data_IF_335772264741
#
_entry.id   IF_335772264741
#
_cell.length_a   1.000
_cell.length_b   1.000
_cell.length_c   1.000
_cell.angle_alpha   90.00
_cell.angle_beta   90.00
_cell.angle_gamma   90.00
#
_symmetry.space_group_name_H-M   'P 1'
#
loop_
_entity.id
_entity.type
_entity.pdbx_description
1 polymer ?
#
# COMPACT_ATOMS: atom_id res chain seq x y z
N UNK A 1 70.77 -58.65 3.16
CA UNK A 1 70.23 -57.70 2.74
C UNK A 1 71.05 -56.74 2.23
N UNK A 2 71.36 -56.78 1.03
CA UNK A 2 72.36 -55.30 0.51
C UNK A 2 71.85 -53.91 0.63
N UNK A 3 72.75 -53.20 1.28
CA UNK A 3 72.61 -51.96 1.14
C UNK A 3 71.79 -51.37 -0.33
N UNK A 4 72.28 -51.65 -1.37
CA UNK A 4 71.34 -51.20 -2.60
C UNK A 4 69.67 -51.69 -2.58
N UNK A 5 69.69 -52.87 -1.90
CA UNK A 5 68.07 -53.66 -2.32
C UNK A 5 67.25 -52.57 -0.62
N UNK A 6 67.68 -51.97 0.16
CA UNK A 6 66.67 -51.19 1.04
C UNK A 6 66.82 -49.56 0.46
N UNK A 7 68.21 -48.86 -0.28
CA UNK A 7 67.73 -48.25 -1.37
C UNK A 7 66.27 -47.72 -1.98
N UNK A 8 66.50 -49.20 -2.80
CA UNK A 8 65.68 -49.11 -4.07
C UNK A 8 64.36 -49.31 -3.35
N UNK A 9 64.02 -50.25 -2.11
CA UNK A 9 62.30 -49.81 -1.85
C UNK A 9 62.64 -48.87 -1.51
N UNK A 10 63.36 -47.64 -0.24
CA UNK A 10 63.08 -46.66 0.13
C UNK A 10 62.76 -45.98 -1.20
N UNK A 11 63.34 -45.60 -2.21
CA UNK A 11 63.04 -44.77 -3.12
C UNK A 11 61.56 -44.83 -3.63
N UNK A 12 61.21 -46.51 -3.82
CA UNK A 12 59.98 -47.15 -4.14
C UNK A 12 58.86 -46.74 -3.58
N UNK A 13 58.95 -46.22 -1.66
CA UNK A 13 57.75 -46.07 -1.16
C UNK A 13 57.90 -43.95 -1.57
N UNK A 14 58.91 -43.80 -1.74
CA UNK A 14 59.09 -42.17 -1.75
C UNK A 14 58.22 -42.12 -2.84
N UNK A 15 58.61 -42.80 -4.02
CA UNK A 15 57.92 -42.72 -5.39
C UNK A 15 56.25 -42.92 -5.21
N UNK A 16 55.48 -44.07 -4.63
CA UNK A 16 54.44 -44.09 -4.52
C UNK A 16 54.19 -43.20 -3.43
N UNK A 17 54.48 -43.12 -2.07
CA UNK A 17 53.87 -41.87 -2.21
C UNK A 17 53.68 -40.37 -2.66
N UNK A 18 54.47 -39.74 -3.30
CA UNK A 18 54.00 -38.64 -4.55
C UNK A 18 53.06 -39.09 -5.30
N UNK A 19 53.06 -40.31 -5.88
CA UNK A 19 52.31 -40.70 -6.52
C UNK A 19 50.58 -40.40 -5.84
N UNK A 20 50.84 -41.45 -5.17
CA UNK A 20 49.57 -41.24 -4.17
C UNK A 20 49.03 -39.67 -3.65
N UNK A 21 49.80 -38.85 -3.46
CA UNK A 21 49.79 -37.40 -2.85
C UNK A 21 49.51 -36.58 -4.50
N UNK A 22 50.27 -36.88 -4.90
CA UNK A 22 49.18 -36.37 -6.82
C UNK A 22 48.20 -37.12 -6.78
N UNK A 23 47.67 -37.85 -6.99
CA UNK A 23 46.73 -38.71 -7.11
C UNK A 23 45.53 -38.00 -6.15
N UNK A 24 45.89 -37.99 -4.99
CA UNK A 24 44.83 -37.44 -4.01
C UNK A 24 44.46 -36.15 -3.52
N UNK A 25 45.70 -35.26 -4.58
CA UNK A 25 45.78 -33.84 -4.11
C UNK A 25 45.40 -33.27 -5.32
N UNK A 26 45.51 -33.79 -6.52
CA UNK A 26 45.38 -33.78 -8.12
C UNK A 26 43.51 -33.84 -8.40
N UNK A 27 42.80 -34.45 -7.61
CA UNK A 27 41.27 -34.77 -8.26
C UNK A 27 40.32 -33.77 -6.80
N UNK A 28 40.74 -32.81 -6.52
CA UNK A 28 39.44 -31.74 -6.48
C UNK A 28 38.90 -31.41 -7.75
N UNK A 29 37.87 -32.17 -8.13
CA UNK A 29 37.63 -31.67 -9.49
C UNK A 29 37.04 -30.53 -9.45
N UNK A 30 37.86 -29.52 -10.24
CA UNK A 30 37.24 -28.06 -10.34
C UNK A 30 35.82 -27.97 -10.81
N UNK A 31 35.12 -27.18 -9.76
CA UNK A 31 33.51 -27.49 -10.04
C UNK A 31 33.49 -26.19 -11.14
N UNK A 32 33.04 -26.54 -12.20
CA UNK A 32 32.85 -25.53 -13.30
C UNK A 32 32.14 -24.43 -12.96
N UNK A 33 32.57 -23.10 -13.90
CA UNK A 33 31.79 -21.98 -13.66
C UNK A 33 29.89 -22.68 -13.61
N UNK A 34 29.84 -23.25 -14.15
CA UNK A 34 28.22 -23.53 -14.69
C UNK A 34 27.76 -23.93 -13.20
N UNK A 35 28.14 -24.90 -12.97
CA UNK A 35 27.93 -25.91 -11.85
C UNK A 35 28.19 -24.76 -10.43
N UNK A 36 28.82 -23.90 -10.23
CA UNK A 36 28.64 -23.01 -9.09
C UNK A 36 27.66 -21.45 -9.02
N UNK A 37 27.26 -21.47 -10.38
CA UNK A 37 26.39 -20.70 -10.90
C UNK A 37 24.58 -21.22 -10.79
N UNK A 38 24.61 -22.50 -11.26
CA UNK A 38 23.66 -23.53 -10.82
C UNK A 38 23.16 -23.92 -9.33
N UNK A 39 24.52 -23.74 -8.71
CA UNK A 39 24.62 -23.93 -7.13
C UNK A 39 24.21 -22.53 -6.29
N UNK A 40 24.24 -21.69 -6.89
CA UNK A 40 24.02 -20.00 -6.79
C UNK A 40 22.67 -19.62 -6.83
N UNK A 41 22.21 -20.43 -7.76
CA UNK A 41 20.92 -19.82 -8.48
C UNK A 41 19.98 -20.98 -7.16
N UNK A 42 20.34 -22.12 -6.60
CA UNK A 42 19.69 -22.56 -5.72
C UNK A 42 20.00 -22.34 -4.57
N UNK A 43 21.13 -21.63 -3.92
CA UNK A 43 21.16 -20.91 -2.75
C UNK A 43 19.69 -19.58 -3.09
N UNK A 44 19.70 -18.97 -3.95
CA UNK A 44 18.98 -18.33 -4.49
C UNK A 44 17.32 -18.67 -3.81
N UNK A 45 17.08 -19.16 -4.60
CA UNK A 45 16.10 -20.36 -4.40
C UNK A 45 15.82 -21.10 -2.96
N UNK A 46 16.32 -21.12 -2.07
CA UNK A 46 16.62 -21.86 -0.71
C UNK A 46 16.61 -20.38 0.10
N UNK A 47 17.01 -19.12 -0.18
CA UNK A 47 16.54 -18.25 0.79
C UNK A 47 18.31 -17.45 1.12
N UNK A 48 19.17 -18.17 0.74
CA UNK A 48 20.35 -18.24 1.20
C UNK A 48 21.04 -17.28 0.38
N UNK A 49 20.92 -15.88 0.73
CA UNK A 49 21.74 -15.03 0.07
C UNK A 49 22.40 -14.40 -0.26
N UNK A 50 23.55 -15.05 1.56
CA UNK A 50 24.99 -14.13 1.55
C UNK A 50 25.62 -15.09 1.09
N UNK A 51 25.35 -17.10 0.78
CA UNK A 51 25.99 -17.60 0.35
C UNK A 51 25.72 -17.80 -1.64
N UNK A 52 24.78 -17.11 -1.86
CA UNK A 52 24.62 -17.65 -3.31
C UNK A 52 25.62 -16.21 -3.67
N UNK A 53 25.68 -15.36 -2.76
CA UNK A 53 26.49 -13.53 -3.46
C UNK A 53 27.89 -13.90 -3.10
N UNK A 54 28.54 -14.48 -1.87
CA UNK A 54 29.88 -14.99 -2.45
C UNK A 54 30.46 -16.00 -3.10
N UNK A 55 29.40 -17.17 -4.24
CA UNK A 55 29.59 -18.25 -5.16
C UNK A 55 29.28 -16.84 -6.52
N UNK A 56 28.86 -16.41 -6.42
CA UNK A 56 28.01 -15.20 -7.77
C UNK A 56 29.50 -14.16 -7.48
N UNK A 57 30.47 -13.91 -6.54
CA UNK A 57 31.30 -12.87 -6.65
C UNK A 57 32.76 -14.08 -6.82
N UNK A 58 32.55 -14.84 -6.58
CA UNK A 58 34.04 -15.41 -7.13
C UNK A 58 33.85 -16.36 -8.67
N UNK A 59 32.58 -16.41 -8.82
CA UNK A 59 32.29 -16.41 -10.46
C UNK A 59 32.57 -15.30 -11.31
N UNK A 60 32.37 -14.27 -11.14
CA UNK A 60 32.70 -12.84 -11.37
C UNK A 60 34.12 -12.76 -11.55
N UNK A 61 34.78 -13.33 -10.70
CA UNK A 61 36.30 -12.66 -10.44
C UNK A 61 37.33 -13.72 -11.25
N UNK A 62 36.72 -14.91 -11.61
CA UNK A 62 37.34 -15.74 -13.03
C UNK A 62 36.69 -15.59 -14.04
N UNK A 63 35.91 -14.76 -14.25
CA UNK A 63 35.18 -14.76 -15.57
C UNK A 63 34.86 -12.85 -15.52
N UNK A 64 34.89 -12.12 -15.60
CA UNK A 64 34.74 -10.61 -15.88
C UNK A 64 33.95 -10.20 -17.24
N UNK A 65 34.08 -11.64 -18.37
CA UNK A 65 33.44 -11.01 -19.40
C UNK A 65 31.54 -11.06 -18.78
N UNK A 66 31.54 -12.18 -17.91
CA UNK A 66 29.98 -12.34 -17.86
C UNK A 66 29.22 -10.99 -16.85
N UNK A 67 28.63 -10.22 -17.75
CA UNK A 67 27.62 -9.11 -17.21
C UNK A 67 26.72 -9.62 -16.22
N UNK A 68 25.92 -10.77 -16.59
CA UNK A 68 24.97 -11.19 -16.12
C UNK A 68 25.34 -11.43 -14.78
N UNK A 69 26.80 -11.98 -14.64
CA UNK A 69 26.65 -12.43 -13.14
C UNK A 69 26.84 -11.05 -12.29
N UNK A 70 27.30 -10.08 -12.97
CA UNK A 70 27.44 -8.78 -12.20
C UNK A 70 26.31 -8.40 -11.79
N UNK A 71 25.30 -8.23 -12.54
CA UNK A 71 23.81 -7.87 -12.42
C UNK A 71 23.26 -8.31 -11.29
N UNK A 72 23.26 -9.96 -11.21
CA UNK A 72 22.68 -10.78 -10.29
C UNK A 72 23.15 -9.93 -9.04
N UNK A 73 24.92 -9.80 -8.65
CA UNK A 73 25.88 -9.86 -7.44
C UNK A 73 24.98 -8.28 -7.40
N UNK A 74 25.12 -7.62 -8.31
CA UNK A 74 24.21 -6.33 -7.59
C UNK A 74 22.62 -5.89 -6.77
N UNK A 75 21.64 -7.06 -7.66
CA UNK A 75 20.13 -7.71 -7.14
C UNK A 75 20.06 -8.26 -5.83
N UNK A 76 21.46 -8.92 -5.10
CA UNK A 76 21.47 -9.42 -3.84
C UNK A 76 22.38 -8.66 -2.51
N UNK A 77 23.06 -7.53 -3.26
CA UNK A 77 23.28 -6.41 -2.49
C UNK A 77 22.31 -5.71 -1.99
N UNK A 78 21.54 -5.70 -3.09
CA UNK A 78 20.15 -4.27 -3.01
C UNK A 78 19.08 -5.21 -2.30
N UNK A 79 19.00 -6.37 -2.33
CA UNK A 79 17.97 -7.58 -1.37
C UNK A 79 18.31 -7.77 -0.14
N UNK A 80 19.79 -7.70 0.24
CA UNK A 80 20.36 -7.85 1.71
C UNK A 80 20.39 -6.48 2.40
N UNK A 81 20.07 -5.23 1.88
CA UNK A 81 20.15 -3.79 2.37
C UNK A 81 21.94 -3.21 2.13
N UNK A 82 21.95 -3.33 0.87
CA UNK A 82 23.64 -2.59 0.33
C UNK A 82 23.32 -2.37 -0.83
N UNK A 83 21.82 -1.09 -0.91
CA UNK A 83 21.58 -0.71 -1.99
C UNK A 83 22.85 0.13 -2.59
N UNK A 84 23.77 0.81 -2.07
CA UNK A 84 24.85 1.51 -2.56
C UNK A 84 25.93 0.67 -3.44
N UNK A 85 26.23 -0.80 -2.96
CA UNK A 85 26.84 -1.01 -3.15
C UNK A 85 26.20 -1.89 -4.65
N UNK A 86 25.34 -2.05 -4.32
CA UNK A 86 24.22 -2.63 -5.85
C UNK A 86 24.36 -1.52 -6.95
N UNK A 87 23.90 -0.34 -6.35
CA UNK A 87 24.62 1.08 -7.22
C UNK A 87 26.04 1.22 -8.04
N UNK A 88 26.72 1.00 -7.10
CA UNK A 88 28.50 0.50 -8.05
C UNK A 88 28.46 -0.76 -8.86
N UNK A 89 28.08 -1.60 -8.17
CA UNK A 89 28.35 -2.80 -9.15
C UNK A 89 27.22 -2.50 -10.54
N UNK A 90 26.04 -2.12 -10.76
CA UNK A 90 25.28 -2.24 -11.32
C UNK A 90 25.68 -0.71 -12.56
N UNK A 91 26.32 0.48 -11.93
CA UNK A 91 27.30 1.23 -12.51
C UNK A 91 27.73 1.11 -13.34
N UNK A 92 28.80 -0.05 -12.69
CA UNK A 92 30.26 -0.39 -13.39
C UNK A 92 29.93 -1.75 -14.96
N UNK A 93 28.55 -2.07 -14.80
CA UNK A 93 28.22 -2.95 -15.58
C UNK A 93 27.38 -1.91 -17.01
N UNK A 94 27.48 -0.68 -16.71
CA UNK A 94 26.34 -0.10 -17.50
C UNK A 94 27.67 0.86 -18.06
N UNK A 95 29.04 1.10 -17.29
CA UNK A 95 29.77 1.79 -18.11
C UNK A 95 30.52 1.34 -18.94
N UNK A 96 30.44 -0.55 -18.93
CA UNK A 96 31.17 -1.54 -19.95
C UNK A 96 30.82 -0.84 -20.96
N UNK A 97 31.69 -0.99 -21.91
CA UNK A 97 31.83 -0.68 -23.41
C UNK A 97 31.63 -1.53 -24.82
N UNK A 98 31.79 -2.93 -23.19
CA UNK A 98 31.61 -4.69 -24.19
C UNK A 98 30.01 -5.18 -24.02
N UNK A 99 29.15 -4.27 -23.32
CA UNK A 99 28.18 -4.45 -22.66
C UNK A 99 26.66 -4.20 -24.16
N UNK A 100 26.10 -4.80 -24.20
CA UNK A 100 25.01 -4.74 -25.20
C UNK A 100 23.99 -4.23 -24.76
N UNK A 101 23.07 -3.43 -25.91
CA UNK A 101 21.85 -2.84 -25.54
C UNK A 101 21.25 -3.31 -24.66
N UNK A 102 20.94 -4.48 -24.57
CA UNK A 102 20.40 -5.09 -24.11
C UNK A 102 20.98 -5.50 -22.39
N UNK A 103 22.30 -5.70 -22.15
CA UNK A 103 22.56 -5.56 -20.92
C UNK A 103 22.71 -4.10 -20.31
N UNK A 104 22.68 -3.03 -21.18
CA UNK A 104 22.19 -1.30 -20.27
C UNK A 104 21.19 -1.09 -20.10
N UNK A 105 19.92 -2.20 -21.28
CA UNK A 105 18.68 -1.72 -20.35
C UNK A 105 18.40 -2.14 -19.23
N UNK A 106 18.82 -3.70 -19.37
CA UNK A 106 18.89 -3.99 -17.68
C UNK A 106 19.32 -3.51 -16.36
N UNK A 107 20.86 -3.04 -16.81
CA UNK A 107 21.34 -1.95 -15.99
C UNK A 107 20.66 -0.97 -15.76
N UNK A 108 20.33 0.29 -16.41
CA UNK A 108 19.19 0.98 -15.89
C UNK A 108 17.83 0.32 -15.21
N UNK A 109 17.33 -0.38 -15.44
CA UNK A 109 16.50 -0.87 -14.25
C UNK A 109 16.59 -0.64 -13.28
N UNK A 110 18.10 -1.89 -13.00
CA UNK A 110 18.45 -2.42 -12.24
C UNK A 110 18.66 -0.81 -10.98
N UNK A 111 19.80 0.30 -11.31
CA UNK A 111 19.80 0.91 -11.30
C UNK A 111 18.74 2.19 -10.62
N UNK A 112 17.41 1.78 -11.55
CA UNK A 112 16.37 2.36 -10.57
C UNK A 112 15.79 2.16 -9.60
N UNK A 113 16.22 0.67 -9.92
CA UNK A 113 15.76 -0.16 -8.32
C UNK A 113 16.28 0.48 -7.05
N UNK A 114 17.56 0.47 -7.62
CA UNK A 114 18.41 0.61 -6.22
C UNK A 114 18.92 2.18 -5.87
N UNK A 115 18.46 2.67 -6.39
CA UNK A 115 18.44 4.71 -6.44
C UNK A 115 17.04 4.24 -5.46
N UNK A 116 15.99 3.59 -6.11
CA UNK A 116 14.63 3.85 -5.00
C UNK A 116 14.67 3.29 -3.65
N UNK A 117 15.51 2.36 -3.71
CA UNK A 117 15.79 1.47 -2.59
C UNK A 117 16.72 2.77 -1.38
N UNK A 118 17.18 3.44 -1.89
CA UNK A 118 18.02 4.95 -1.84
C UNK A 118 17.34 6.00 -0.95
N UNK A 119 16.33 5.84 -1.26
CA UNK A 119 15.06 6.99 -1.88
C UNK A 119 15.43 8.67 -3.03
N UNK A 120 16.71 8.06 -3.43
CA UNK A 120 16.99 8.74 -4.45
C UNK A 120 16.40 8.93 -5.57
N UNK A 121 14.89 9.25 -5.81
CA UNK A 121 14.24 9.64 -6.85
C UNK A 121 14.34 10.12 -7.95
N UNK A 122 15.44 11.16 -7.82
CA UNK A 122 15.80 11.83 -8.96
C UNK A 122 16.91 11.02 -10.05
N UNK A 123 17.74 10.32 -9.18
CA UNK A 123 18.23 9.07 -9.72
C UNK A 123 18.10 8.08 -10.27
N UNK A 124 16.66 7.21 -9.38
CA UNK A 124 16.43 6.63 -10.02
C UNK A 124 14.75 6.76 -11.55
N UNK A 125 14.32 8.57 -11.46
CA UNK A 125 13.66 8.73 -12.47
C UNK A 125 14.78 8.70 -14.32
N UNK A 126 15.94 9.02 -13.37
CA UNK A 126 17.07 9.63 -14.68
C UNK A 126 17.23 8.18 -15.38
N UNK A 127 17.22 6.75 -15.16
CA UNK A 127 17.50 5.94 -15.44
C UNK A 127 16.32 4.76 -15.84
N UNK A 128 15.34 5.22 -15.01
CA UNK A 128 13.78 5.05 -15.94
C UNK A 128 13.80 5.58 -17.32
N UNK A 129 13.95 6.73 -17.12
CA UNK A 129 13.62 7.91 -18.53
C UNK A 129 14.72 7.62 -19.64
N UNK A 130 16.06 6.72 -19.40
CA UNK A 130 16.80 6.25 -20.31
C UNK A 130 16.01 4.72 -20.84
N UNK A 131 15.99 4.27 -20.25
CA UNK A 131 14.87 2.86 -20.75
C UNK A 131 14.06 3.73 -21.58
N UNK A 132 12.99 4.60 -21.65
CA UNK A 132 11.80 4.86 -22.54
C UNK A 132 12.81 5.54 -23.58
N UNK A 133 14.25 6.19 -23.87
CA UNK A 133 14.40 6.24 -25.01
C UNK A 133 14.85 5.56 -26.60
N UNK A 134 14.83 4.27 -25.25
CA UNK A 134 14.92 2.52 -26.32
C UNK A 134 13.43 2.31 -26.77
N UNK A 135 12.54 2.52 -26.05
CA UNK A 135 10.79 1.71 -25.58
C UNK A 135 10.20 3.15 -25.47
N UNK A 136 9.75 3.77 -25.87
CA UNK A 136 9.10 5.23 -24.94
C UNK A 136 7.66 4.32 -24.75
N UNK A 137 7.11 2.96 -24.86
CA UNK A 137 5.93 2.73 -24.46
C UNK A 137 5.88 1.43 -23.43
N UNK A 138 7.19 1.23 -22.47
CA UNK A 138 7.92 0.40 -21.90
C UNK A 138 7.44 0.80 -20.60
N UNK A 139 5.83 -0.22 -20.21
CA UNK A 139 4.72 0.45 -18.73
C UNK A 139 5.54 0.13 -17.91
N UNK A 140 6.86 -1.06 -17.56
CA UNK A 140 7.58 -0.65 -15.83
C UNK A 140 8.12 0.71 -15.96
N UNK A 141 8.69 1.34 -16.84
CA UNK A 141 9.28 2.32 -16.85
C UNK A 141 8.66 3.90 -16.58
N UNK A 142 7.37 3.81 -17.04
CA UNK A 142 6.40 4.69 -17.43
C UNK A 142 6.04 4.70 -15.64
N UNK A 143 5.32 3.27 -15.05
CA UNK A 143 4.93 3.02 -14.29
C UNK A 143 6.08 4.07 -12.42
N UNK A 144 7.27 3.35 -13.12
CA UNK A 144 8.08 3.61 -12.24
C UNK A 144 8.32 5.07 -11.98
N UNK A 145 8.11 6.35 -13.29
CA UNK A 145 8.24 6.96 -13.26
C UNK A 145 7.36 7.69 -12.49
N UNK A 146 5.78 7.42 -12.55
CA UNK A 146 4.61 7.70 -12.05
C UNK A 146 5.52 7.90 -10.44
N UNK A 147 5.18 6.58 -10.10
CA UNK A 147 5.66 6.35 -8.48
C UNK A 147 7.01 7.03 -8.03
N UNK A 148 7.85 7.05 -8.59
CA UNK A 148 8.97 8.12 -8.14
C UNK A 148 8.14 10.06 -8.06
N UNK A 149 7.90 10.00 -8.76
CA UNK A 149 7.28 11.33 -8.71
C UNK A 149 6.42 11.82 -7.84
N UNK A 150 5.75 10.41 -6.97
CA UNK A 150 4.34 10.43 -6.04
C UNK A 150 5.53 10.21 -4.72
N UNK A 151 6.56 9.61 -4.91
CA UNK A 151 7.55 9.53 -3.69
C UNK A 151 7.97 11.08 -3.38
N UNK A 152 8.81 11.62 -4.60
CA UNK A 152 8.99 12.93 -4.11
C UNK A 152 8.23 13.65 -4.00
N UNK A 153 7.10 13.87 -4.08
CA UNK A 153 5.94 15.05 -4.34
C UNK A 153 6.03 15.81 -5.00
N UNK A 154 6.38 15.58 -6.26
CA UNK A 154 6.08 16.20 -7.67
C UNK A 154 5.46 15.92 -8.32
N UNK A 155 3.95 16.58 -7.94
CA UNK A 155 2.73 16.45 -8.46
C UNK A 155 2.85 16.77 -9.96
N UNK A 156 2.89 18.01 -9.79
CA UNK A 156 2.37 17.91 -11.99
C UNK A 156 3.45 16.99 -12.56
N UNK A 157 4.69 16.45 -12.12
CA UNK A 157 5.39 15.22 -13.09
C UNK A 157 4.54 14.09 -12.70
N UNK A 158 3.72 13.72 -11.40
CA UNK A 158 3.32 12.88 -11.43
C UNK A 158 1.99 12.42 -12.08
N UNK A 159 0.91 13.79 -12.27
CA UNK A 159 0.19 13.70 -12.92
C UNK A 159 0.66 13.58 -14.43
N UNK A 160 1.61 13.89 -14.84
CA UNK A 160 2.10 13.69 -16.29
C UNK A 160 2.90 12.70 -16.65
N UNK A 161 3.67 11.89 -15.72
CA UNK A 161 3.69 10.40 -15.58
C UNK A 161 2.50 9.34 -15.57
N UNK A 162 1.58 9.74 -14.78
CA UNK A 162 0.02 8.96 -15.37
C UNK A 162 -0.24 8.53 -16.35
N UNK A 163 -0.62 10.03 -16.96
CA UNK A 163 -1.08 10.24 -18.14
C UNK A 163 -0.42 9.22 -19.40
N UNK A 164 0.98 9.18 -19.32
CA UNK A 164 1.76 8.77 -20.23
C UNK A 164 1.84 6.91 -20.07
N UNK A 165 1.77 6.54 -18.83
CA UNK A 165 1.09 5.52 -18.17
C UNK A 165 0.01 4.64 -19.00
N UNK A 166 -1.43 5.37 -18.42
CA UNK A 166 -2.54 5.01 -19.16
C UNK A 166 -2.13 5.25 -20.16
N UNK A 167 -1.85 5.76 -20.97
CA UNK A 167 -1.14 5.99 -22.94
C UNK A 167 -0.46 4.90 -23.47
N UNK A 168 -0.09 4.25 -22.82
CA UNK A 168 1.07 2.93 -22.68
C UNK A 168 -0.09 1.73 -22.55
N UNK A 169 -0.79 1.73 -21.99
CA UNK A 169 -1.85 0.47 -21.45
C UNK A 169 -1.90 0.39 -19.88
N UNK A 170 -1.46 1.59 -19.26
CA UNK A 170 -1.70 1.33 -17.98
C UNK A 170 -2.91 1.42 -17.28
N UNK A 171 -3.32 0.89 -15.87
CA UNK A 171 -4.58 1.10 -15.72
C UNK A 171 -5.07 2.67 -15.32
N UNK A 172 -6.57 2.79 -15.84
CA UNK A 172 -7.08 4.01 -15.68
C UNK A 172 -7.72 4.34 -14.02
N UNK A 173 -7.27 5.70 -13.98
CA UNK A 173 -7.62 6.11 -12.49
C UNK A 173 -8.40 7.55 -12.75
N UNK A 174 -9.70 7.67 -13.65
CA UNK A 174 -9.82 9.07 -13.30
C UNK A 174 -9.43 10.21 -12.47
N UNK A 175 -9.40 9.74 -11.22
CA UNK A 175 -9.37 10.74 -9.71
C UNK A 175 -8.34 11.12 -10.07
N UNK A 176 -7.28 10.39 -10.25
CA UNK A 176 -5.44 10.12 -9.43
C UNK A 176 -5.46 11.67 -9.83
N UNK A 177 -5.78 12.41 -10.67
CA UNK A 177 -5.10 13.64 -11.14
C UNK A 177 -5.45 14.90 -10.38
N UNK A 178 -6.80 14.62 -9.72
CA UNK A 178 -7.25 15.41 -9.31
C UNK A 178 -6.63 16.12 -8.07
N UNK A 179 -6.66 14.34 -7.62
CA UNK A 179 -6.48 13.76 -5.93
C UNK A 179 -4.45 14.08 -5.80
N UNK A 180 -4.19 14.33 -6.92
CA UNK A 180 -2.46 14.92 -6.93
C UNK A 180 -2.74 16.00 -6.81
N UNK A 181 -3.33 17.13 -7.49
CA UNK A 181 -3.41 18.67 -7.38
C UNK A 181 -4.18 18.86 -6.32
N UNK A 182 -5.10 17.65 -5.34
CA UNK A 182 -5.34 18.64 -4.27
C UNK A 182 -4.35 18.13 -3.13
N UNK A 183 -3.15 16.89 -3.11
CA UNK A 183 -1.78 17.26 -2.33
C UNK A 183 -0.89 18.30 -2.26
N UNK A 184 -0.44 18.98 -4.26
CA UNK A 184 -0.31 20.11 -4.30
C UNK A 184 -0.80 21.12 -3.64
N UNK A 185 -1.90 21.71 -3.51
CA UNK A 185 -2.53 22.19 -2.61
C UNK A 185 -2.30 22.13 -1.41
N UNK A 186 -2.42 20.95 -0.24
CA UNK A 186 -2.22 20.89 1.06
C UNK A 186 -0.77 21.55 1.34
N UNK A 187 0.17 20.91 0.39
CA UNK A 187 1.79 21.35 0.37
C UNK A 187 1.98 23.11 0.30
N UNK A 188 1.33 23.39 -0.37
CA UNK A 188 1.32 25.17 -0.47
C UNK A 188 0.55 25.76 0.96
N UNK A 189 -0.61 24.81 1.54
CA UNK A 189 -1.30 25.42 2.61
C UNK A 189 -0.27 25.43 4.21
N UNK A 190 0.63 24.43 3.88
CA UNK A 190 1.47 24.57 5.17
C UNK A 190 2.70 25.82 4.59
N UNK A 191 2.98 26.82 3.31
CA UNK A 191 3.27 27.44 3.69
C UNK A 191 3.06 28.88 3.67
N UNK A 192 1.44 29.00 4.14
CA UNK A 192 0.43 29.81 4.48
C UNK A 192 0.13 30.55 3.33
N UNK A 193 0.19 30.29 1.74
CA UNK A 193 -0.46 30.44 0.49
C UNK A 193 -1.84 30.06 0.16
N UNK A 194 -2.63 30.51 1.09
CA UNK A 194 -3.78 31.17 0.79
C UNK A 194 -4.81 30.65 -0.39
N UNK A 195 -4.63 31.85 -1.37
CA UNK A 195 -4.84 32.21 -2.38
C UNK A 195 -4.19 31.30 -3.31
N UNK A 196 -3.10 30.58 -3.23
CA UNK A 196 -2.51 29.44 -4.15
C UNK A 196 -3.33 28.26 -3.96
N UNK A 197 -3.26 27.96 -2.55
CA UNK A 197 -4.45 26.88 -2.45
C UNK A 197 -5.45 26.68 -2.93
N UNK A 198 -6.80 27.82 -2.59
CA UNK A 198 -7.92 27.39 -3.41
C UNK A 198 -7.24 27.69 -5.01
N UNK A 199 -6.66 28.58 -5.69
CA UNK A 199 -6.29 28.21 -7.15
C UNK A 199 -6.16 26.75 -7.62
N UNK A 200 -5.42 26.05 -6.62
CA UNK A 200 -4.85 24.72 -6.95
C UNK A 200 -6.11 23.58 -6.62
N UNK A 201 -7.17 23.73 -5.31
CA UNK A 201 -7.90 22.98 -5.13
C UNK A 201 -9.21 23.21 -6.58
N UNK A 202 -9.43 24.24 -7.09
CA UNK A 202 -10.07 25.05 -8.08
C UNK A 202 -9.83 23.84 -9.30
N UNK A 203 -8.36 23.99 -9.32
CA UNK A 203 -7.66 23.18 -10.44
C UNK A 203 -7.60 21.80 -10.61
N UNK A 204 -7.75 21.09 -8.76
CA UNK A 204 -8.55 19.62 -9.40
C UNK A 204 -9.87 19.68 -9.82
N UNK A 205 -10.69 20.58 -9.07
CA UNK A 205 -11.78 20.20 -9.87
C UNK A 205 -12.30 20.26 -10.81
N UNK A 206 -11.74 20.53 -11.78
CA UNK A 206 -11.42 20.72 -12.87
C UNK A 206 -10.78 19.63 -13.57
N UNK A 207 -9.95 19.28 -13.31
CA UNK A 207 -9.66 17.89 -13.91
C UNK A 207 -10.06 16.65 -13.57
N UNK A 208 -10.87 16.61 -12.04
CA UNK A 208 -11.93 16.11 -12.30
C UNK A 208 -13.34 16.06 -10.71
N UNK A 209 -14.45 16.37 -11.39
CA UNK A 209 -15.38 16.98 -10.39
C UNK A 209 -16.03 15.73 -9.71
N UNK A 210 -15.71 14.46 -10.13
CA UNK A 210 -15.82 13.69 -9.05
C UNK A 210 -14.65 12.82 -7.96
N UNK A 211 -13.85 14.18 -7.93
CA UNK A 211 -13.24 13.76 -7.05
C UNK A 211 -13.45 14.72 -5.32
N UNK A 212 -13.90 13.74 -4.14
CA UNK A 212 -14.64 14.35 -3.18
C UNK A 212 -13.43 15.41 -2.40
N UNK A 213 -12.01 15.11 -2.59
CA UNK A 213 -10.94 15.84 -1.56
C UNK A 213 -11.33 17.66 -2.00
N UNK A 214 -11.14 17.58 -2.84
CA UNK A 214 -10.88 19.47 -2.97
C UNK A 214 -11.81 19.85 -2.46
N UNK A 215 -13.37 19.50 -2.58
CA UNK A 215 -14.54 19.88 -1.90
C UNK A 215 -14.80 20.34 -0.40
N UNK A 216 -13.99 19.17 0.19
CA UNK A 216 -13.42 19.01 1.54
C UNK A 216 -12.82 20.17 1.93
N UNK A 217 -11.80 20.33 0.99
CA UNK A 217 -10.30 21.44 1.73
C UNK A 217 -11.26 23.04 1.40
N UNK A 218 -11.77 22.97 0.19
CA UNK A 218 -12.76 24.49 -0.51
C UNK A 218 -13.64 24.45 1.28
N UNK A 219 -14.53 23.43 0.96
CA UNK A 219 -15.07 23.49 2.45
C UNK A 219 -14.80 24.10 3.85
N UNK A 220 -13.76 23.75 4.23
CA UNK A 220 -12.84 24.26 5.25
C UNK A 220 -12.55 25.29 5.19
N UNK A 221 -11.85 25.45 4.80
CA UNK A 221 -10.67 26.98 3.89
C UNK A 221 -12.57 27.99 4.15
N UNK A 222 -13.54 27.85 2.86
CA UNK A 222 -14.91 28.63 3.48
C UNK A 222 -15.33 29.16 5.14
N UNK A 223 -15.17 27.97 5.95
CA UNK A 223 -15.89 27.92 7.20
C UNK A 223 -14.79 28.49 7.83
N UNK A 224 -13.45 28.37 8.03
CA UNK A 224 -12.00 29.39 8.00
C UNK A 224 -12.75 30.76 8.27
N UNK A 225 -13.28 31.31 6.91
CA UNK A 225 -13.09 32.41 6.78
C UNK A 225 -14.82 33.26 6.96
N UNK A 226 -15.71 32.21 7.56
CA UNK A 226 -16.74 32.85 7.97
C UNK A 226 -17.74 33.06 6.80
N UNK A 227 -17.30 32.35 5.49
CA UNK A 227 -18.53 32.67 4.32
C UNK A 227 -19.21 31.01 4.42
N UNK A 228 -20.14 31.03 5.34
CA UNK A 228 -20.74 29.41 6.03
C UNK A 228 -21.77 29.10 4.35
N UNK A 229 -22.15 30.23 3.66
CA UNK A 229 -22.96 29.34 2.31
C UNK A 229 -22.51 28.27 2.04
N UNK A 230 -21.01 29.15 1.05
CA UNK A 230 -20.35 28.51 0.66
C UNK A 230 -19.42 27.61 0.98
N UNK A 231 -19.35 27.32 1.95
CA UNK A 231 -18.53 26.26 2.98
C UNK A 231 -19.89 25.36 3.40
N UNK A 232 -21.49 25.46 3.09
CA UNK A 232 -21.83 24.54 3.49
C UNK A 232 -22.06 23.86 2.34
N UNK A 233 -22.19 24.22 0.77
CA UNK A 233 -22.36 24.22 -0.65
C UNK A 233 -21.22 22.87 -0.95
N UNK A 234 -19.79 22.99 -0.69
CA UNK A 234 -18.74 22.76 -0.83
C UNK A 234 -18.75 21.47 -0.07
N UNK A 235 -18.96 21.41 1.77
CA UNK A 235 -19.17 19.94 2.07
C UNK A 235 -20.40 19.60 1.98
N UNK A 236 -21.27 20.08 1.46
CA UNK A 236 -22.46 19.14 0.92
C UNK A 236 -22.22 18.43 -0.23
N UNK A 237 -21.35 19.11 -1.13
CA UNK A 237 -20.67 18.29 -2.22
C UNK A 237 -19.78 17.35 -2.11
N UNK A 238 -18.86 17.64 -0.69
CA UNK A 238 -17.91 16.28 -0.95
C UNK A 238 -19.02 15.11 -0.05
N UNK A 239 -19.83 15.39 0.88
CA UNK A 239 -20.91 14.77 1.09
C UNK A 239 -21.58 13.39 0.07
N UNK A 240 -21.73 14.33 -0.56
CA UNK A 240 -22.72 13.39 -1.80
C UNK A 240 -21.76 12.93 -2.80
N UNK A 241 -20.41 13.26 -2.93
CA UNK A 241 -19.33 12.08 -3.57
C UNK A 241 -18.79 11.11 -2.76
N UNK A 242 -18.41 11.30 -1.65
CA UNK A 242 -17.69 9.94 -0.50
C UNK A 242 -19.02 9.89 0.46
N UNK A 243 -19.72 8.80 -0.03
CA UNK A 243 -20.48 8.70 1.23
C UNK A 243 -19.86 7.99 2.45
N UNK A 244 -19.00 7.06 2.28
CA UNK A 244 -18.22 6.94 3.72
C UNK A 244 -17.46 7.57 4.41
N UNK A 245 -16.93 8.75 3.89
CA UNK A 245 -16.67 9.74 5.21
C UNK A 245 -17.63 10.79 5.23
N UNK A 246 -18.76 10.79 5.02
CA UNK A 246 -19.99 11.64 4.69
C UNK A 246 -19.37 12.25 6.20
N UNK A 247 -20.43 11.66 6.71
CA UNK A 247 -20.38 11.65 8.40
C UNK A 247 -19.72 12.88 9.43
N UNK A 248 -18.17 13.22 8.93
CA UNK A 248 -17.30 13.64 9.44
C UNK A 248 -17.41 15.14 9.43
N UNK A 249 -18.51 15.64 8.35
CA UNK A 249 -18.83 16.96 8.24
C UNK A 249 -20.56 17.59 8.41
N UNK A 250 -20.82 16.48 9.22
CA UNK A 250 -22.58 16.85 9.14
C UNK A 250 -22.77 17.86 10.13
N UNK A 251 -22.12 17.59 11.35
CA UNK A 251 -22.19 18.23 12.66
C UNK A 251 -21.79 19.95 12.44
N UNK A 252 -20.75 20.28 11.40
CA UNK A 252 -20.34 21.60 11.23
C UNK A 252 -21.15 21.80 10.24
N UNK A 253 -21.57 21.31 9.42
CA UNK A 253 -22.97 21.53 8.42
C UNK A 253 -23.76 22.18 9.13
N UNK A 254 -24.19 21.49 10.35
CA UNK A 254 -25.65 21.98 11.09
C UNK A 254 -25.39 23.27 11.91
N UNK A 255 -24.04 23.46 12.67
CA UNK A 255 -23.33 24.43 13.35
C UNK A 255 -23.70 25.90 11.87
N UNK A 256 -22.90 25.54 10.91
CA UNK A 256 -23.46 26.59 10.14
C UNK A 256 -24.78 26.89 9.47
N UNK A 257 -25.44 26.38 9.47
CA UNK A 257 -27.18 26.30 9.36
C UNK A 257 -27.41 26.93 10.73
N UNK A 258 -26.98 26.90 11.83
CA UNK A 258 -27.93 27.40 13.18
C UNK A 258 -26.89 28.77 12.84
N UNK A 259 -25.94 28.91 12.45
CA UNK A 259 -24.91 30.33 12.40
C UNK A 259 -26.01 31.53 11.44
N UNK A 260 -26.61 30.68 10.06
CA UNK A 260 -27.28 31.31 9.43
C UNK A 260 -28.71 31.82 9.93
N UNK A 261 -29.18 31.30 10.83
CA UNK A 261 -30.46 31.21 11.19
C UNK A 261 -31.55 30.09 10.55
N UNK A 262 -30.74 29.49 9.44
CA UNK A 262 -31.54 28.63 8.62
C UNK A 262 -31.63 27.30 9.31
N UNK A 263 -32.37 26.89 10.45
CA UNK A 263 -32.94 25.91 11.48
C UNK A 263 -33.61 24.35 10.37
N UNK A 264 -34.30 25.03 8.83
CA UNK A 264 -34.91 24.23 8.06
C UNK A 264 -34.36 23.73 7.37
N UNK A 265 -33.34 24.08 6.27
CA UNK A 265 -32.35 23.42 5.87
C UNK A 265 -31.32 22.13 6.63
N UNK A 266 -31.34 22.18 7.82
CA UNK A 266 -30.93 20.87 8.18
C UNK A 266 -31.52 20.00 7.91
N UNK A 267 -33.09 19.86 8.08
CA UNK A 267 -33.63 18.58 7.47
C UNK A 267 -33.66 18.62 5.71
N UNK A 268 -33.38 20.00 5.24
CA UNK A 268 -33.78 19.82 3.46
C UNK A 268 -32.05 18.86 3.25
N UNK A 269 -31.25 19.21 3.99
CA UNK A 269 -29.59 18.73 3.64
C UNK A 269 -29.82 17.31 4.20
N UNK A 270 -30.39 17.27 5.09
CA UNK A 270 -30.05 15.42 5.48
C UNK A 270 -31.31 14.60 4.54
N UNK A 271 -32.46 15.07 4.12
CA UNK A 271 -33.79 14.48 3.16
C UNK A 271 -32.82 14.56 1.90
N UNK A 272 -32.09 15.14 1.54
CA UNK A 272 -31.48 15.48 0.07
C UNK A 272 -30.04 13.87 0.24
N UNK A 273 -28.95 14.10 1.03
CA UNK A 273 -28.65 13.28 1.33
C UNK A 273 -28.89 11.79 0.97
N UNK A 274 -29.78 11.69 1.87
CA UNK A 274 -31.08 9.87 2.02
C UNK A 274 -31.60 9.81 0.69
N UNK A 275 -31.75 10.61 0.16
CA UNK A 275 -32.29 10.26 -1.55
C UNK A 275 -31.25 9.87 -2.40
N UNK A 276 -30.08 10.21 -2.79
CA UNK A 276 -28.62 9.97 -2.98
C UNK A 276 -28.42 8.78 -2.79
N UNK A 277 -28.29 8.23 -1.63
CA UNK A 277 -27.97 7.17 -0.79
C UNK A 277 -28.76 6.89 0.22
N UNK A 278 -29.38 6.25 -0.47
CA UNK A 278 -30.60 5.29 0.62
C UNK A 278 -30.31 4.55 1.50
N UNK A 279 -28.90 4.14 1.67
CA UNK A 279 -28.83 2.92 2.03
C UNK A 279 -27.37 3.08 2.96
N UNK A 280 -27.45 4.56 2.91
CA UNK A 280 -26.29 4.99 3.81
C UNK A 280 -26.29 4.87 5.05
N UNK A 281 -25.76 4.57 6.30
CA UNK A 281 -26.15 4.12 7.50
C UNK A 281 -26.48 5.33 8.14
N UNK A 282 -24.80 5.89 8.05
CA UNK A 282 -24.73 7.63 8.79
C UNK A 282 -25.32 8.73 7.98
N UNK A 283 -26.11 8.66 6.95
CA UNK A 283 -26.75 9.72 6.85
C UNK A 283 -28.22 9.51 7.57
N UNK A 284 -28.60 8.03 7.46
CA UNK A 284 -29.67 7.61 8.27
C UNK A 284 -29.78 7.65 9.83
N UNK A 285 -28.65 7.67 10.36
CA UNK A 285 -28.71 8.30 11.79
C UNK A 285 -28.40 9.13 11.63
N UNK A 286 -27.97 10.36 11.19
CA UNK A 286 -27.71 11.86 11.02
C UNK A 286 -29.16 11.86 10.84
N UNK A 287 -30.13 12.04 10.09
CA UNK A 287 -31.06 12.61 9.65
C UNK A 287 -31.93 12.26 11.23
N UNK A 288 -32.20 10.63 11.64
CA UNK A 288 -32.68 9.89 12.65
C UNK A 288 -32.42 11.39 14.12
N UNK A 289 -30.80 11.20 14.17
CA UNK A 289 -30.36 12.25 15.26
C UNK A 289 -31.41 13.24 15.14
N UNK A 290 -31.47 14.11 14.02
CA UNK A 290 -32.18 15.74 13.61
C UNK A 290 -33.35 15.09 14.16
N UNK A 291 -34.17 14.37 13.79
CA UNK A 291 -35.61 14.30 13.82
C UNK A 291 -35.87 13.52 15.49
N UNK A 292 -35.04 12.88 16.14
CA UNK A 292 -35.00 13.36 17.80
C UNK A 292 -34.55 14.18 18.40
N UNK A 293 -34.09 15.17 17.90
CA UNK A 293 -33.79 16.80 18.60
C UNK A 293 -35.36 17.42 18.44
N UNK A 294 -36.16 17.14 17.76
CA UNK A 294 -37.77 17.87 17.25
C UNK A 294 -38.72 17.11 17.59
N UNK A 295 -38.33 16.17 18.40
CA UNK A 295 -39.69 15.08 19.19
C UNK A 295 -40.18 14.21 18.18
N UNK A 296 -39.68 14.00 16.95
CA UNK A 296 -40.40 13.17 16.11
C UNK A 296 -40.05 11.69 16.04
N UNK A 297 -39.96 11.20 17.19
CA UNK A 297 -39.46 9.93 17.72
C UNK A 297 -39.67 8.78 16.32
N UNK A 298 -41.16 8.51 16.12
CA UNK A 298 -41.56 7.41 15.34
C UNK A 298 -41.12 7.79 13.84
N UNK A 299 -40.90 8.88 13.29
CA UNK A 299 -40.40 9.21 12.12
C UNK A 299 -38.70 8.79 12.02
N UNK A 300 -38.14 9.64 13.27
CA UNK A 300 -36.42 8.61 13.27
C UNK A 300 -36.44 6.80 13.23
N UNK A 301 -37.51 6.83 14.12
CA UNK A 301 -37.26 5.03 14.20
C UNK A 301 -37.69 4.46 12.93
N UNK A 302 -38.50 4.86 12.19
CA UNK A 302 -39.03 4.38 10.60
C UNK A 302 -37.75 4.40 9.94
N UNK A 303 -36.97 5.43 9.89
CA UNK A 303 -35.91 5.96 9.22
C UNK A 303 -34.77 5.04 9.38
N UNK A 304 -34.52 4.26 10.65
CA UNK A 304 -33.58 3.35 10.84
C UNK A 304 -34.10 2.05 10.85
N UNK A 305 -35.17 1.58 10.87
CA UNK A 305 -35.83 0.31 10.75
C UNK A 305 -35.68 0.11 9.03
N UNK A 306 -35.98 1.32 8.41
CA UNK A 306 -35.53 0.59 6.78
C UNK A 306 -34.45 0.74 5.78
N UNK A 307 -33.39 0.78 6.82
CA UNK A 307 -31.77 0.80 6.02
C UNK A 307 -31.90 -0.27 6.73
N UNK A 308 -30.99 -1.68 5.95
CA UNK A 308 -30.51 -2.84 6.38
C UNK A 308 -29.82 -2.72 7.17
N UNK A 309 -30.21 -3.60 8.84
CA UNK A 309 -29.28 -4.24 9.26
C UNK A 309 -27.84 -4.39 9.17
N UNK A 310 -26.53 -3.31 9.70
CA UNK A 310 -25.37 -3.60 8.88
C UNK A 310 -24.42 -4.87 9.45
N UNK A 311 -24.03 -5.50 8.63
CA UNK A 311 -23.24 -7.48 9.02
C UNK A 311 -22.02 -7.07 9.97
N UNK A 312 -21.86 -5.71 10.30
CA UNK A 312 -21.14 -5.40 11.44
C UNK A 312 -21.59 -4.79 12.69
N UNK A 313 -21.41 -4.69 13.77
CA UNK A 313 -21.59 -4.01 14.99
C UNK A 313 -21.75 -2.55 15.18
N UNK A 314 -22.48 -2.19 14.11
CA UNK A 314 -21.94 -0.35 14.64
C UNK A 314 -22.84 0.36 15.55
N UNK A 315 -22.20 0.26 16.89
CA UNK A 315 -22.54 0.86 18.14
C UNK A 315 -23.26 2.23 18.02
N UNK A 316 -23.45 3.04 16.93
CA UNK A 316 -23.94 4.28 17.23
C UNK A 316 -25.52 4.25 16.41
N UNK A 317 -25.47 3.11 15.48
CA UNK A 317 -26.50 2.44 14.85
C UNK A 317 -27.63 1.90 16.25
N UNK A 318 -26.77 0.55 16.86
CA UNK A 318 -27.47 0.15 17.89
C UNK A 318 -28.16 1.05 18.83
N UNK A 319 -26.89 2.23 19.52
CA UNK A 319 -27.55 2.57 21.11
C UNK A 319 -28.82 3.60 20.27
N UNK A 320 -28.38 4.68 18.75
CA UNK A 320 -29.23 5.35 19.06
C UNK A 320 -30.95 4.53 18.40
N UNK A 321 -30.49 3.49 18.19
CA UNK A 321 -32.06 2.75 17.87
C UNK A 321 -32.61 2.52 19.23
N UNK A 322 -31.88 1.87 20.33
CA UNK A 322 -32.27 1.52 21.44
C UNK A 322 -32.72 2.47 22.26
N UNK A 323 -32.32 4.13 22.12
CA UNK A 323 -32.78 5.09 22.73
C UNK A 323 -34.47 6.09 22.11
N UNK A 324 -34.22 5.28 21.08
CA UNK A 324 -35.65 5.63 19.84
C UNK A 324 -36.54 4.95 20.04
N UNK A 325 -36.55 3.52 20.07
CA UNK A 325 -37.57 2.49 21.01
C UNK A 325 -38.21 3.37 22.34
N UNK A 326 -37.00 3.62 23.26
CA UNK A 326 -37.09 4.15 24.58
C UNK A 326 -37.86 5.60 24.50
N UNK A 327 -37.58 6.18 24.01
CA UNK A 327 -38.34 7.75 23.89
C UNK A 327 -40.03 7.70 23.18
N UNK A 328 -39.85 6.88 22.22
CA UNK A 328 -41.05 6.61 21.12
C UNK A 328 -42.42 5.16 22.39
N UNK A 329 -41.45 4.78 23.52
CA UNK A 329 -42.63 4.06 24.33
C UNK A 329 -42.74 2.69 23.73
N UNK A 330 -42.15 2.04 22.82
CA UNK A 330 -41.80 1.00 21.97
C UNK A 330 -41.57 0.10 23.12
N UNK A 331 -41.76 0.12 24.54
CA UNK A 331 -41.09 -1.15 25.34
C UNK A 331 -41.01 -2.54 24.91
N UNK A 332 -41.93 -3.30 24.63
CA UNK A 332 -41.70 -4.58 24.33
C UNK A 332 -41.06 -4.54 23.23
N UNK A 333 -40.64 -4.13 22.14
CA UNK A 333 -39.26 -3.93 21.07
C UNK A 333 -38.02 -3.53 21.15
N UNK A 334 -38.23 -2.94 22.56
CA UNK A 334 -37.13 -2.41 23.29
C UNK A 334 -36.08 -3.69 23.65
N UNK A 335 -37.00 -4.39 24.71
CA UNK A 335 -36.82 -5.35 25.70
C UNK A 335 -36.33 -6.67 24.80
N UNK A 336 -36.82 -6.74 23.51
CA UNK A 336 -36.63 -7.90 22.49
C UNK A 336 -35.05 -7.50 22.02
N UNK A 337 -34.93 -6.23 21.49
CA UNK A 337 -34.32 -5.74 20.77
C UNK A 337 -32.47 -5.76 21.97
N UNK A 338 -32.53 -5.67 23.35
CA UNK A 338 -31.51 -5.75 24.55
C UNK A 338 -31.41 -7.21 24.20
N UNK A 339 -32.25 -8.24 24.33
CA UNK A 339 -31.97 -9.35 24.70
C UNK A 339 -31.02 -9.92 23.50
N UNK A 340 -32.12 -9.84 22.33
CA UNK A 340 -30.84 -10.24 20.90
C UNK A 340 -29.71 -9.93 21.06
N UNK A 341 -29.44 -8.64 21.34
CA UNK A 341 -28.13 -7.67 21.83
C UNK A 341 -27.20 -8.71 22.82
N UNK A 342 -27.74 -8.98 23.87
CA UNK A 342 -26.94 -10.40 25.18
C UNK A 342 -26.59 -11.51 24.69
N UNK A 343 -27.76 -12.24 23.93
CA UNK A 343 -27.49 -13.18 22.98
C UNK A 343 -26.63 -13.53 22.24
N UNK A 344 -26.22 -12.12 21.67
CA UNK A 344 -25.25 -12.60 20.40
C UNK A 344 -24.03 -12.35 21.01
N UNK A 345 -24.34 -11.24 21.92
CA UNK A 345 -22.46 -11.21 22.58
C UNK A 345 -21.99 -12.53 23.55
N UNK A 346 -22.89 -13.12 23.82
CA UNK A 346 -22.57 -14.24 24.86
C UNK A 346 -21.98 -15.49 23.75
N UNK A 347 -23.31 -15.77 22.60
CA UNK A 347 -22.62 -16.31 21.21
C UNK A 347 -21.17 -16.39 20.98
N UNK A 348 -21.35 -14.96 20.47
CA UNK A 348 -19.59 -14.40 19.94
C UNK A 348 -18.51 -14.36 20.74
N UNK A 349 -18.87 -14.76 22.20
CA UNK A 349 -18.08 -14.87 23.45
C UNK A 349 -17.59 -16.82 23.32
N UNK A 350 -18.38 -16.93 23.33
CA UNK A 350 -18.23 -18.52 23.46
C UNK A 350 -17.52 -19.18 22.69
N UNK A 351 -17.84 -18.02 21.31
CA UNK A 351 -17.07 -19.03 20.05
C UNK A 351 -15.85 -18.25 19.57
N UNK A 352 -15.35 -17.36 20.40
CA UNK A 352 -14.02 -16.63 19.90
C UNK A 352 -12.83 -17.00 20.38
N UNK A 353 -11.81 -17.67 19.92
CA UNK A 353 -10.94 -18.02 20.21
C UNK A 353 -9.83 -17.06 21.05
N UNK A 354 -9.72 -17.12 22.75
CA UNK A 354 -8.95 -16.39 23.27
C UNK A 354 -7.61 -15.98 23.37
N UNK A 355 -7.03 -16.76 22.43
CA UNK A 355 -5.69 -16.94 22.06
C UNK A 355 -5.41 -15.84 21.05
N UNK A 356 -5.82 -16.01 20.14
CA UNK A 356 -6.05 -15.57 18.77
C UNK A 356 -7.01 -14.39 17.72
N UNK A 357 -8.28 -14.62 19.02
CA UNK A 357 -9.54 -13.91 18.51
C UNK A 357 -10.46 -14.12 17.45
N UNK A 358 -10.34 -15.02 16.94
CA UNK A 358 -10.84 -16.26 15.33
C UNK A 358 -12.11 -16.43 16.06
N UNK A 359 -13.23 -16.27 15.30
CA UNK A 359 -14.09 -16.55 15.75
C UNK A 359 -14.51 -17.89 15.07
N UNK A 360 -14.95 -18.62 15.43
CA UNK A 360 -14.88 -20.32 15.23
C UNK A 360 -16.71 -20.15 14.93
N UNK A 361 -17.43 -20.71 13.58
CA UNK A 361 -18.63 -21.11 13.64
C UNK A 361 -19.45 -22.13 14.58
N UNK A 362 -18.59 -23.21 15.52
CA UNK A 362 -19.60 -24.06 16.08
C UNK A 362 -18.24 -23.78 17.77
N UNK A 363 -18.88 -24.05 18.17
CA UNK A 363 -18.04 -24.35 20.11
C UNK A 363 -16.75 -25.31 19.37
N UNK A 364 -15.89 -24.98 18.68
CA UNK A 364 -14.64 -25.78 18.63
C UNK A 364 -13.87 -25.54 19.85
N UNK A 365 -13.23 -26.66 20.66
CA UNK A 365 -12.11 -27.18 21.39
C UNK A 365 -10.96 -27.03 20.72
N UNK A 366 -10.33 -26.91 19.68
CA UNK A 366 -9.00 -26.79 19.24
C UNK A 366 -9.59 -25.62 18.44
N UNK A 367 -8.67 -24.67 18.36
CA UNK A 367 -8.95 -23.38 17.22
C UNK A 367 -8.25 -23.52 15.67
N UNK A 368 -8.79 -23.55 15.00
CA UNK A 368 -8.56 -23.83 13.74
C UNK A 368 -7.59 -23.39 12.74
N UNK A 369 -7.60 -21.97 13.71
CA UNK A 369 -6.45 -21.06 13.13
C UNK A 369 -5.35 -20.77 13.88
N UNK A 370 -5.00 -21.38 15.17
CA UNK A 370 -3.71 -21.00 15.78
C UNK A 370 -3.26 -22.34 16.82
N UNK A 371 -4.48 -23.48 16.68
CA UNK A 371 -3.93 -24.73 17.59
C UNK A 371 -4.40 -24.64 18.81
N UNK A 372 -4.92 -23.51 19.29
CA UNK A 372 -4.86 -23.14 20.72
C UNK A 372 -6.30 -24.32 21.36
N UNK A 373 -6.22 -24.75 22.27
CA UNK A 373 -6.79 -25.70 23.28
C UNK A 373 -7.46 -25.24 24.44
N UNK A 374 -8.97 -25.43 23.98
CA UNK A 374 -9.83 -25.17 24.78
C UNK A 374 -9.91 -26.20 26.35
N UNK A 375 -8.77 -26.17 27.70
CA UNK A 375 -9.11 -26.54 28.66
C UNK A 375 -10.06 -26.35 29.52
N UNK A 376 -11.05 -26.94 29.52
CA UNK A 376 -12.15 -26.40 31.02
C UNK A 376 -11.64 -26.88 32.22
#
# INVERSE_FOLDING_TARGET
MDSATLFFILLFIVLIGVLVRFFFFSTKKKISAHDKEIKALNHILGGEKEAALKLLKEIGRNDTSNLGVFLQVGDLNRQLGNAEAAVRVHQDVLDRNDASSEIKLMAHERLARDYEALEQYDAASHHAQAILKYNKKNLWALESLHRFAVKSKKWNAAIKAFKNEVSAGGSPNPLLPAIYKTQEALEAKASGKKSEVISLLKQAIKLNNKCAAPYFHLGKINQEDGNFKHAIDFLTTFAELDPTSSSIVFSEIEKMYFELGQFENVEQFYRRLHRKQPDNLEVAIGLANYFERKGEYRDALSLLEDVEEPEQVNLSYMLGHLQLLEKAGHKDALKLKVEAIVDEDRRNRLLTCPNCGHVCEDPNYVCEKCGWVRVH
#
